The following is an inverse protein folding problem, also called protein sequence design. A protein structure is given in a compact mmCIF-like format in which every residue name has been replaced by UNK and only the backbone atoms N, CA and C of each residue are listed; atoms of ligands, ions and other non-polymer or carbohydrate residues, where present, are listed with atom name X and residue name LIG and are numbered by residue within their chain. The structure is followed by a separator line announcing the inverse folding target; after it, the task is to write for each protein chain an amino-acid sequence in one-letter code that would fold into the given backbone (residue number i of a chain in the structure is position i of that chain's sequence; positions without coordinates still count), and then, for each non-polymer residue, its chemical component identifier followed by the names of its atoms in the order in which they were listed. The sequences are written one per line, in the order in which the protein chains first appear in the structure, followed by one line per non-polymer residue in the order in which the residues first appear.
data_IF_925085392889
#
_entry.id   IF_925085392889
#
_cell.length_a   1.000
_cell.length_b   1.000
_cell.length_c   1.000
_cell.angle_alpha   90.00
_cell.angle_beta   90.00
_cell.angle_gamma   90.00
#
_symmetry.space_group_name_H-M   'P 1'
#
loop_
_entity.id
_entity.type
_entity.pdbx_description
1 polymer ?
#
# COMPACT_ATOMS: atom_id res chain seq x y z
N UNK A 1 -6.92 2.54 3.57
CA UNK A 1 -7.48 4.07 2.78
C UNK A 1 -6.54 5.05 3.19
N UNK A 2 -6.40 5.10 4.75
CA UNK A 2 -5.27 5.95 4.70
C UNK A 2 -3.74 5.97 4.36
N UNK A 3 -2.87 4.87 3.87
CA UNK A 3 -2.16 4.20 2.99
C UNK A 3 -1.98 4.58 1.63
N UNK A 4 -3.28 4.31 1.28
CA UNK A 4 -3.59 4.48 -0.28
C UNK A 4 -3.69 5.94 -0.71
N UNK A 5 -3.99 7.29 0.22
CA UNK A 5 -4.24 8.57 0.22
C UNK A 5 -2.44 8.98 0.39
N UNK A 6 -1.90 8.59 1.28
CA UNK A 6 -0.08 8.65 1.55
C UNK A 6 0.54 8.86 0.35
N UNK A 7 0.23 7.45 -0.42
CA UNK A 7 0.85 6.75 -1.56
C UNK A 7 0.55 7.95 -2.79
N UNK A 8 -0.85 7.88 -2.97
CA UNK A 8 -1.22 9.14 -3.92
C UNK A 8 -0.74 10.59 -4.02
N UNK A 9 -0.30 10.92 -2.81
CA UNK A 9 -0.49 12.13 -2.17
C UNK A 9 -1.61 12.88 -2.47
N UNK A 10 -2.57 12.37 -2.66
CA UNK A 10 -3.61 13.51 -2.93
C UNK A 10 -4.46 14.21 -0.98
N UNK A 11 -4.79 15.51 -1.28
CA UNK A 11 -5.89 15.54 -0.05
C UNK A 11 -7.20 14.37 0.06
N UNK A 12 -6.94 13.80 0.82
CA UNK A 12 -8.18 12.99 1.69
C UNK A 12 -8.70 12.68 3.01
N UNK A 13 -9.66 13.08 3.26
CA UNK A 13 -10.11 12.70 4.55
C UNK A 13 -10.95 11.51 4.52
N UNK A 14 -10.54 10.71 5.62
CA UNK A 14 -11.18 9.42 6.02
C UNK A 14 -11.47 9.79 7.71
N UNK A 15 -12.97 9.56 7.78
CA UNK A 15 -13.65 9.95 9.04
C UNK A 15 -14.30 8.41 9.42
N UNK A 16 -14.86 8.99 10.45
CA UNK A 16 -15.47 7.54 11.30
C UNK A 16 -14.47 6.48 11.47
N UNK A 17 -13.32 6.74 11.96
CA UNK A 17 -12.78 6.05 12.55
C UNK A 17 -11.81 5.80 13.69
N UNK A 18 -11.66 4.86 14.55
CA UNK A 18 -10.87 5.50 15.64
C UNK A 18 -9.35 5.72 15.20
N UNK A 19 -8.77 6.61 15.71
CA UNK A 19 -7.54 6.81 15.25
C UNK A 19 -6.02 6.06 15.97
N UNK A 20 -6.66 6.04 17.58
CA UNK A 20 -5.91 5.23 18.55
C UNK A 20 -5.05 4.01 18.16
N UNK A 21 -6.37 3.04 17.10
CA UNK A 21 -5.74 2.26 16.61
C UNK A 21 -4.80 1.88 15.64
N UNK A 22 -4.40 3.39 14.96
CA UNK A 22 -3.66 3.60 13.90
C UNK A 22 -2.52 3.81 14.09
N UNK A 23 -2.30 4.17 15.37
CA UNK A 23 -1.20 5.22 15.91
C UNK A 23 0.03 4.18 15.31
N UNK A 24 0.73 3.19 15.00
CA UNK A 24 1.83 2.63 14.35
C UNK A 24 1.95 3.10 13.08
N UNK A 25 0.94 3.06 12.44
CA UNK A 25 0.92 3.31 11.23
C UNK A 25 0.81 4.32 10.68
N UNK A 26 -0.04 5.51 11.26
CA UNK A 26 0.46 7.11 11.74
C UNK A 26 1.67 7.58 11.63
N UNK A 27 2.21 6.71 13.06
CA UNK A 27 3.57 7.57 13.24
C UNK A 27 4.59 7.30 11.85
N UNK A 28 4.59 5.85 11.31
CA UNK A 28 5.30 5.34 9.92
C UNK A 28 5.11 6.44 8.53
N UNK A 29 3.61 6.58 8.62
CA UNK A 29 3.68 7.69 7.36
C UNK A 29 4.23 9.36 8.04
N UNK A 30 3.91 9.63 9.15
CA UNK A 30 5.11 10.62 9.52
C UNK A 30 6.32 10.87 9.25
N UNK A 31 7.14 9.73 10.40
CA UNK A 31 8.02 9.40 9.85
C UNK A 31 9.13 9.64 8.30
N UNK A 32 8.05 9.01 7.47
CA UNK A 32 8.39 8.98 5.95
C UNK A 32 8.18 10.32 5.22
N UNK A 33 7.21 11.25 5.82
CA UNK A 33 7.39 12.68 5.35
C UNK A 33 5.77 13.15 5.13
N UNK A 34 4.91 12.15 5.28
CA UNK A 34 3.66 12.35 4.84
C UNK A 34 2.76 13.32 5.89
N UNK A 35 2.07 14.08 5.38
CA UNK A 35 1.27 15.66 6.14
C UNK A 35 0.12 15.14 6.54
N UNK A 36 -0.02 15.43 7.36
CA UNK A 36 -1.44 15.03 7.97
C UNK A 36 -1.81 15.42 9.32
N UNK A 37 -3.36 15.62 9.48
CA UNK A 37 -3.67 15.75 10.60
C UNK A 37 -4.37 14.64 11.27
N UNK A 38 -4.46 14.61 12.47
CA UNK A 38 -5.23 13.35 12.92
C UNK A 38 -6.06 14.35 14.11
N UNK A 39 -7.21 13.64 14.12
CA UNK A 39 -8.58 14.19 14.75
C UNK A 39 -8.76 13.07 15.95
N UNK A 40 -10.23 13.14 16.40
CA UNK A 40 -11.07 12.13 17.10
C UNK A 40 -11.38 11.16 16.77
N UNK A 41 -11.74 11.19 15.41
CA UNK A 41 -12.72 10.39 14.82
C UNK A 41 -12.05 10.23 13.01
N UNK A 42 -11.38 11.26 12.52
CA UNK A 42 -10.47 11.20 11.55
C UNK A 42 -9.38 11.46 11.26
N UNK A 43 -8.66 10.84 10.20
CA UNK A 43 -7.48 11.32 9.65
C UNK A 43 -7.40 11.80 8.47
N UNK A 44 -6.68 12.80 8.16
CA UNK A 44 -7.27 13.77 6.87
C UNK A 44 -5.38 13.72 6.09
N UNK A 45 -5.29 13.60 5.30
CA UNK A 45 -3.93 13.27 4.43
C UNK A 45 -4.11 14.36 3.67
N UNK A 46 -2.67 15.38 3.93
CA UNK A 46 -2.72 16.74 3.32
C UNK A 46 -1.62 15.96 1.96
N UNK A 47 -2.08 16.78 0.93
CA UNK A 47 -1.00 17.08 -0.26
C UNK A 47 0.29 16.96 0.13
N UNK A 48 1.20 16.17 -0.49
CA UNK A 48 3.11 16.38 0.08
C UNK A 48 3.49 16.40 -0.71
N UNK A 49 4.60 17.66 -1.16
CA UNK A 49 4.57 18.16 -2.16
C UNK A 49 6.60 17.82 -1.83
N UNK A 50 7.07 17.27 -0.69
CA UNK A 50 8.30 16.98 -0.01
C UNK A 50 8.64 15.85 -0.82
N UNK A 51 9.74 15.40 -0.87
CA UNK A 51 10.31 13.81 -1.29
C UNK A 51 10.41 12.96 0.20
N UNK A 52 9.60 11.77 -0.04
CA UNK A 52 9.07 11.23 1.30
C UNK A 52 10.44 9.81 1.38
N UNK A 53 10.69 10.06 2.55
CA UNK A 53 12.21 9.34 3.18
C UNK A 53 11.94 7.67 3.55
N UNK A 54 13.12 7.09 3.12
CA UNK A 54 13.29 5.37 3.75
C UNK A 54 13.04 5.23 5.43
N UNK A 55 12.34 4.39 5.45
CA UNK A 55 11.79 3.66 6.65
C UNK A 55 12.25 2.11 7.31
N UNK A 56 12.15 1.97 8.57
CA UNK A 56 12.60 0.61 9.10
C UNK A 56 11.01 0.44 8.79
N UNK A 57 10.59 -0.81 8.58
CA UNK A 57 9.07 -1.83 9.78
C UNK A 57 9.54 -2.88 10.14
N UNK A 58 9.06 -2.83 11.55
CA UNK A 58 8.82 -4.33 11.75
C UNK A 58 7.78 -4.36 12.29
N UNK A 59 7.35 -5.47 11.75
CA UNK A 59 5.50 -5.75 12.17
C UNK A 59 5.82 -6.71 13.72
N UNK A 60 4.56 -6.49 14.24
CA UNK A 60 4.46 -6.88 15.67
C UNK A 60 3.01 -7.02 15.99
N UNK A 61 2.86 -7.84 17.26
CA UNK A 61 1.30 -8.13 17.53
C UNK A 61 0.88 -6.57 18.01
N UNK A 62 -0.35 -5.98 17.79
CA UNK A 62 -0.80 -4.85 18.68
C UNK A 62 -0.29 -4.59 19.81
N UNK A 63 -0.23 -3.11 20.69
CA UNK A 63 -0.65 -1.88 19.39
C UNK A 63 1.00 -2.07 18.96
N UNK A 64 1.43 -2.89 18.07
CA UNK A 64 3.20 -2.72 17.35
C UNK A 64 2.18 -2.51 15.58
N UNK A 65 3.34 -2.49 14.55
CA UNK A 65 3.15 -2.20 13.33
C UNK A 65 2.51 -3.82 12.71
N UNK A 66 0.92 -3.35 12.66
CA UNK A 66 0.47 -4.88 11.85
C UNK A 66 0.98 -5.62 10.78
N UNK A 67 0.93 -6.59 11.13
CA UNK A 67 1.00 -7.41 9.78
C UNK A 67 0.31 -7.33 8.20
N UNK A 68 -0.97 -7.42 8.74
CA UNK A 68 -2.35 -6.86 7.51
C UNK A 68 -1.77 -5.45 6.63
N UNK A 69 -1.28 -4.42 7.39
CA UNK A 69 -0.49 -3.61 6.66
C UNK A 69 0.72 -3.41 6.32
N UNK A 70 1.09 -4.47 6.12
CA UNK A 70 2.89 -4.17 6.02
C UNK A 70 2.55 -4.41 4.34
N UNK A 71 1.81 -4.91 3.59
CA UNK A 71 1.96 -5.14 2.07
C UNK A 71 1.81 -3.75 1.38
N UNK A 72 0.48 -3.39 1.82
CA UNK A 72 0.09 -1.90 1.46
C UNK A 72 1.34 -1.29 1.91
N UNK A 73 2.00 -0.88 2.53
CA UNK A 73 2.75 0.26 3.19
C UNK A 73 4.33 -0.58 2.46
N UNK A 74 4.07 -1.56 1.85
CA UNK A 74 5.56 -1.63 1.10
C UNK A 74 5.57 -0.94 -0.20
N UNK A 75 4.34 -0.68 -0.63
CA UNK A 75 4.08 -0.05 -1.93
C UNK A 75 4.22 1.35 -1.77
N UNK A 76 3.63 2.07 -0.37
CA UNK A 76 4.01 3.40 -0.20
C UNK A 76 5.59 3.40 -0.04
N UNK A 77 6.63 2.44 0.24
CA UNK A 77 8.13 2.58 0.45
C UNK A 77 8.87 2.72 -0.81
N UNK A 78 8.01 1.75 -2.19
CA UNK A 78 8.49 2.33 -3.85
C UNK A 78 8.55 3.76 -3.77
N UNK A 79 8.02 4.48 -2.95
CA UNK A 79 7.70 5.92 -3.34
C UNK A 79 8.90 6.72 -2.76
N UNK A 80 9.61 6.29 -1.61
CA UNK A 80 10.18 6.90 -0.69
C UNK A 80 11.68 7.44 -1.04
N UNK A 81 12.09 7.97 -1.20
CA UNK A 81 13.78 8.02 -1.43
C UNK A 81 14.98 7.12 -0.46
N UNK A 82 15.80 6.41 -1.65
CA UNK A 82 16.31 5.03 -1.03
C UNK A 82 16.05 3.83 -0.11
N UNK A 83 17.05 3.43 0.68
CA UNK A 83 16.30 1.68 0.74
C UNK A 83 15.72 1.64 2.22
N UNK A 84 14.50 1.40 2.03
CA UNK A 84 13.67 1.59 3.16
C UNK A 84 13.87 -0.70 2.84
N UNK A 85 13.47 -0.86 4.44
CA UNK A 85 13.20 -2.30 4.98
C UNK A 85 12.29 -2.59 5.57
N UNK A 86 11.75 -3.84 4.87
CA UNK A 86 10.40 -4.25 6.03
C UNK A 86 11.06 -5.44 6.68
N UNK A 87 10.81 -6.12 8.25
CA UNK A 87 11.03 -7.38 8.89
C UNK A 87 9.85 -7.48 9.20
N UNK A 88 9.61 -9.01 8.55
CA UNK A 88 8.37 -9.62 8.82
C UNK A 88 8.48 -10.64 10.03
N UNK A 89 8.03 -10.26 11.03
CA UNK A 89 8.43 -11.21 12.56
C UNK A 89 6.65 -12.01 12.56
N UNK A 90 5.96 -12.02 12.20
CA UNK A 90 4.27 -13.03 12.70
C UNK A 90 4.26 -13.78 11.27
N UNK A 91 4.66 -13.45 10.40
CA UNK A 91 4.37 -14.50 9.23
C UNK A 91 5.81 -14.38 8.01
N UNK A 92 7.15 -14.44 8.33
CA UNK A 92 8.00 -14.41 7.77
C UNK A 92 8.25 -14.36 6.16
N UNK A 93 7.03 -15.01 5.67
CA UNK A 93 7.18 -15.42 4.23
C UNK A 93 6.48 -14.49 3.55
N UNK A 94 5.69 -13.52 4.09
CA UNK A 94 4.76 -12.98 3.49
C UNK A 94 5.35 -11.46 2.55
N UNK A 95 5.99 -11.97 1.37
CA UNK A 95 6.25 -11.21 0.68
C UNK A 95 6.35 -11.26 -1.22
N UNK A 96 5.19 -12.56 -0.85
CA UNK A 96 5.04 -12.79 -2.34
C UNK A 96 4.52 -11.29 -3.21
N UNK A 97 3.60 -10.49 -3.03
CA UNK A 97 3.45 -9.37 -3.22
C UNK A 97 4.89 -8.46 -3.98
N UNK A 98 5.91 -8.56 -3.47
CA UNK A 98 6.96 -7.98 -3.78
C UNK A 98 7.29 -8.56 -5.07
N UNK A 99 6.97 -9.76 -5.73
CA UNK A 99 7.67 -10.38 -7.18
C UNK A 99 6.54 -9.73 -7.99
N UNK A 100 4.72 -9.29 -7.48
CA UNK A 100 4.07 -8.79 -8.46
C UNK A 100 4.46 -7.37 -8.57
N UNK A 101 4.98 -6.53 -7.45
CA UNK A 101 5.18 -5.15 -7.36
C UNK A 101 7.03 -5.26 -8.29
N UNK A 102 7.48 -5.57 -8.54
CA UNK A 102 8.75 -6.16 -9.24
C UNK A 102 8.25 -6.20 -10.56
N UNK A 103 7.24 -7.07 -11.40
CA UNK A 103 6.95 -6.52 -11.99
C UNK A 103 6.31 -5.37 -12.89
N UNK A 104 5.97 -4.61 -12.04
CA UNK A 104 5.53 -3.20 -12.27
C UNK A 104 6.82 -2.00 -12.07
N UNK A 105 7.70 -2.34 -12.01
CA UNK A 105 9.34 -1.97 -11.86
C UNK A 105 9.27 -1.03 -11.01
N UNK A 106 9.07 -2.06 -9.42
CA UNK A 106 9.58 -1.80 -8.41
C UNK A 106 10.89 -2.15 -8.15
N UNK A 107 11.94 -2.17 -7.41
CA UNK A 107 13.41 -2.61 -7.13
C UNK A 107 12.90 -3.01 -5.64
N UNK A 108 12.54 -4.47 -5.40
CA UNK A 108 12.82 -4.72 -4.25
C UNK A 108 12.95 -6.27 -4.20
N UNK A 109 14.44 -6.21 -3.45
CA UNK A 109 15.28 -7.81 -2.73
C UNK A 109 14.74 -8.65 -1.70
N UNK A 110 14.03 -9.91 -1.63
CA UNK A 110 13.59 -10.24 -0.50
C UNK A 110 14.90 -11.60 -0.33
N UNK A 111 15.24 -11.13 1.62
CA UNK A 111 15.83 -12.45 1.93
C UNK A 111 15.23 -12.67 3.39
N UNK A 112 14.28 -13.17 3.60
CA UNK A 112 13.36 -13.68 4.47
C UNK A 112 13.92 -13.70 6.03
N UNK A 113 13.76 -12.87 6.77
CA UNK A 113 12.23 -12.50 7.51
C UNK A 113 12.26 -11.44 6.63
N UNK A 114 13.28 -10.44 6.16
CA UNK A 114 13.15 -8.88 5.30
C UNK A 114 13.05 -9.14 4.21
N UNK A 115 12.46 -7.58 3.96
CA UNK A 115 12.48 -7.31 2.47
C UNK A 115 13.47 -5.64 2.20
N UNK A 116 13.87 -5.32 1.32
CA UNK A 116 14.83 -4.45 0.40
C UNK A 116 14.18 -3.75 -0.31
N UNK A 117 13.79 -2.59 -0.22
CA UNK A 117 12.97 -1.51 -1.19
C UNK A 117 13.66 -0.57 -1.38
N UNK A 118 14.76 -0.53 -2.84
CA UNK A 118 15.28 0.67 -3.40
C UNK A 118 14.21 1.64 -3.94
N UNK A 119 13.99 3.02 -3.50
CA UNK A 119 13.45 3.71 -4.03
C UNK A 119 14.23 4.74 -4.00
N UNK A 120 13.65 5.77 -4.72
CA UNK A 120 11.69 6.15 -5.65
C UNK A 120 12.01 5.16 -6.83
N UNK A 121 11.22 4.57 -7.03
CA UNK A 121 10.99 3.50 -8.75
C UNK A 121 9.59 4.13 -8.84
N UNK A 122 9.39 4.36 -10.35
CA UNK A 122 8.47 4.49 -11.17
C UNK A 122 7.75 3.57 -11.52
N UNK A 123 6.77 3.36 -10.98
CA UNK A 123 5.43 2.01 -11.74
C UNK A 123 5.05 2.42 -12.59
N UNK A 124 4.96 1.45 -13.36
CA UNK A 124 3.83 1.13 -14.38
C UNK A 124 3.03 0.25 -14.64
N UNK A 125 1.87 0.14 -16.15
CA UNK A 125 1.05 -0.04 -15.79
C UNK A 125 1.74 -2.06 -16.33
N UNK A 126 1.11 -3.57 -15.70
CA UNK A 126 1.98 -4.46 -15.96
C UNK A 126 0.83 -5.43 -15.18
N UNK A 127 0.53 -6.53 -15.95
CA UNK A 127 -0.08 -7.79 -15.58
C UNK A 127 0.28 -8.53 -14.08
N UNK A 128 -0.80 -8.34 -13.25
CA UNK A 128 -0.29 -9.21 -11.82
C UNK A 128 -1.26 -10.01 -11.00
N UNK A 129 -1.08 -10.32 -10.30
CA UNK A 129 -1.64 -11.44 -9.92
C UNK A 129 -2.04 -11.13 -8.54
N UNK A 130 -3.15 -10.92 -7.34
CA UNK A 130 -3.40 -11.43 -6.30
C UNK A 130 -3.51 -12.45 -5.86
N UNK A 131 -2.49 -12.30 -4.76
CA UNK A 131 -2.22 -13.87 -4.35
C UNK A 131 -2.65 -14.18 -3.08
N UNK A 132 -3.47 -12.83 -2.01
CA UNK A 132 -4.25 -13.23 -1.26
C UNK A 132 -4.60 -11.74 -1.13
N UNK A 133 -5.60 -11.39 0.01
CA UNK A 133 -6.31 -10.43 0.63
C UNK A 133 -5.57 -9.48 0.11
N UNK A 134 -4.10 -9.12 1.25
CA UNK A 134 -3.57 -7.68 1.32
C UNK A 134 -2.66 -7.94 -0.04
N UNK A 135 -1.68 -8.91 -0.54
CA UNK A 135 -1.67 -8.78 -1.84
C UNK A 135 -2.08 -7.94 -2.81
N UNK A 136 -3.57 -8.30 -3.11
CA UNK A 136 -4.31 -7.82 -3.64
C UNK A 136 -4.74 -6.38 -3.42
N UNK A 137 -5.42 -5.37 -2.33
CA UNK A 137 -5.01 -4.11 -1.75
C UNK A 137 -3.96 -3.63 -2.06
N UNK A 138 -2.76 -3.93 -2.02
CA UNK A 138 -1.33 -3.44 -2.20
C UNK A 138 -1.37 -3.09 -3.75
N UNK A 139 -1.88 -4.36 -4.82
CA UNK A 139 -1.38 -3.82 -5.70
C UNK A 139 -2.68 -2.98 -6.58
N UNK A 140 -3.75 -3.25 -5.79
CA UNK A 140 -4.82 -1.98 -6.28
C UNK A 140 -4.14 -0.56 -6.07
N UNK A 141 -3.52 0.03 -4.58
CA UNK A 141 -2.73 1.39 -4.21
C UNK A 141 -1.61 1.30 -5.42
N UNK A 142 -1.09 0.49 -5.91
CA UNK A 142 0.16 0.38 -6.82
C UNK A 142 -0.56 0.36 -8.27
N UNK A 143 -1.39 -0.12 -8.74
CA UNK A 143 -2.18 0.05 -10.50
C UNK A 143 -2.77 1.85 -10.03
N UNK A 144 -2.91 2.20 -8.59
CA UNK A 144 -3.64 3.92 -8.47
C UNK A 144 -2.48 4.78 -8.72
N UNK A 145 -0.82 4.42 -8.57
CA UNK A 145 0.14 5.38 -8.35
C UNK A 145 0.93 5.21 -9.66
N UNK A 146 0.29 4.04 -10.27
CA UNK A 146 1.58 3.48 -11.66
C UNK A 146 0.80 4.50 -13.00
N UNK A 147 2.14 4.55 -13.99
CA UNK A 147 1.77 4.64 -15.41
C UNK A 147 1.33 3.95 -16.31
N UNK A 148 0.24 4.12 -16.89
CA UNK A 148 -0.58 3.09 -17.67
C UNK A 148 -1.93 2.29 -16.91
N UNK A 149 -1.52 1.20 -17.82
CA UNK A 149 -2.70 0.10 -17.58
C UNK A 149 -2.79 -1.03 -16.58
N UNK A 150 -2.95 -1.45 -15.05
CA UNK A 150 -2.43 -2.22 -14.32
C UNK A 150 -3.81 -3.74 -15.01
N UNK A 151 -3.36 -4.65 -14.72
CA UNK A 151 -4.36 -5.83 -14.83
C UNK A 151 -4.24 -6.83 -13.77
N UNK A 152 -4.92 -6.75 -12.78
CA UNK A 152 -4.92 -7.34 -11.41
C UNK A 152 -5.93 -9.05 -11.66
N UNK A 153 -5.43 -10.03 -11.90
CA UNK A 153 -6.09 -11.26 -12.19
C UNK A 153 -6.25 -11.64 -10.44
N UNK A 154 -7.54 -12.76 -10.34
CA UNK A 154 -7.61 -13.32 -8.91
C UNK A 154 -8.11 -12.29 -8.49
N UNK A 155 -8.65 -11.27 -8.52
CA UNK A 155 -9.54 -10.51 -7.57
C UNK A 155 -10.29 -10.98 -6.74
N UNK A 156 -11.17 -12.15 -6.86
CA UNK A 156 -11.93 -12.96 -5.76
C UNK A 156 -11.11 -12.46 -4.33
N UNK A 157 -9.73 -12.49 -4.33
CA UNK A 157 -8.87 -12.52 -2.78
C UNK A 157 -9.38 -11.09 -2.34
N UNK A 158 -9.86 -10.36 -3.53
CA UNK A 158 -9.61 -9.16 -3.11
C UNK A 158 -11.58 -8.63 -2.44
N UNK A 159 -12.04 -9.18 -3.13
CA UNK A 159 -13.40 -9.16 -3.19
C UNK A 159 -14.42 -9.87 -1.45
N UNK A 160 -13.64 -11.09 -1.44
CA UNK A 160 -13.93 -11.60 -0.05
C UNK A 160 -13.68 -10.87 1.24
N UNK A 161 -13.22 -9.56 0.86
CA UNK A 161 -12.61 -8.96 2.14
C UNK A 161 -12.53 -7.41 2.08
N UNK A 162 -13.14 -7.10 0.75
CA UNK A 162 -13.19 -5.76 0.70
C UNK A 162 -14.69 -5.88 -0.28
N UNK A 163 -15.96 -5.15 0.37
CA UNK A 163 -17.25 -4.85 -0.19
C UNK A 163 -17.11 -3.57 -1.56
N UNK A 164 -17.34 -3.89 -2.81
CA UNK A 164 -17.40 -3.11 -3.73
C UNK A 164 -16.21 -2.06 -3.86
N UNK A 165 -14.82 -2.67 -3.93
CA UNK A 165 -13.81 -1.71 -3.73
C UNK A 165 -13.67 -0.69 -4.94
N UNK A 166 -13.69 -1.47 -6.08
CA UNK A 166 -13.81 -0.96 -7.45
C UNK A 166 -14.96 0.06 -7.40
N UNK A 167 -16.09 -0.01 -7.15
CA UNK A 167 -17.43 0.93 -7.46
C UNK A 167 -16.82 2.09 -6.04
N UNK A 168 -16.47 1.92 -4.95
CA UNK A 168 -15.89 2.77 -3.96
C UNK A 168 -14.75 3.76 -4.59
N UNK A 169 -13.87 3.44 -5.20
CA UNK A 169 -12.55 4.07 -5.77
C UNK A 169 -12.81 4.55 -6.96
N UNK A 170 -14.22 3.90 -7.63
CA UNK A 170 -14.41 4.48 -8.65
C UNK A 170 -15.22 6.15 -8.75
N UNK A 171 -16.06 6.10 -7.78
CA UNK A 171 -16.56 7.19 -6.82
C UNK A 171 -15.46 8.32 -6.22
N UNK A 172 -14.61 7.89 -5.75
CA UNK A 172 -13.21 8.78 -5.58
C UNK A 172 -12.58 9.36 -6.59
N UNK A 173 -13.04 8.88 -8.20
CA UNK A 173 -12.44 9.63 -8.78
C UNK A 173 -11.26 8.56 -9.58
N UNK A 174 -10.92 7.22 -9.27
CA UNK A 174 -10.05 6.22 -10.00
C UNK A 174 -10.69 5.91 -10.97
N UNK A 175 -10.02 5.63 -11.86
CA UNK A 175 -10.12 4.68 -13.63
C UNK A 175 -10.25 3.70 -13.23
N UNK A 176 -11.04 3.26 -13.40
CA UNK A 176 -10.97 1.19 -12.86
C UNK A 176 -12.28 0.49 -13.58
N UNK A 177 -12.21 -0.71 -13.64
CA UNK A 177 -13.87 -0.98 -14.74
C UNK A 177 -12.60 -2.85 -14.26
N UNK A 178 -14.30 -3.53 -14.22
CA UNK A 178 -14.25 -5.28 -14.63
C UNK A 178 -14.12 -5.86 -16.16
N UNK A 179 -13.55 -6.73 -16.19
CA UNK A 179 -13.59 -7.39 -17.15
C UNK A 179 -13.34 -9.10 -16.99
N UNK A 180 -14.68 -9.77 -16.98
CA UNK A 180 -14.07 -11.18 -17.91
C UNK A 180 -13.45 -11.65 -18.37
N UNK A 181 -12.46 -12.65 -18.41
CA UNK A 181 -11.93 -12.92 -18.78
C UNK A 181 -12.03 -14.56 -19.22
N UNK A 182 -12.65 -15.29 -20.34
CA UNK A 182 -12.56 -16.19 -20.78
C UNK A 182 -11.59 -17.09 -20.80
N UNK A 183 -11.09 -18.22 -19.92
CA UNK A 183 -10.57 -19.50 -19.79
C UNK A 183 -10.43 -19.92 -20.95
#
# INVERSE_FOLDING_TARGET
YVIMAAAMANDMRIENIIPQHLEAIVMKLQEVGINMEVGSDFIHVLKTDKPLKRTEILTKPYPGFATDVQQPFTVLLTQCEGQSVVTETIYTERFKHCAELNKMGADIDVHTPSAFINGKTKLHGSKVTATDLRCGAGLVIAALIADGVTEIHDIYHIDRGYDNLDGKLAHLGAKMWREEVED
#
